data_IF_789247356671
#
_entry.id   IF_789247356671
#
_cell.length_a   1.000
_cell.length_b   1.000
_cell.length_c   1.000
_cell.angle_alpha   90.00
_cell.angle_beta   90.00
_cell.angle_gamma   90.00
#
_symmetry.space_group_name_H-M   'P 1'
#
loop_
_entity.id
_entity.type
_entity.pdbx_description
1 polymer ?
#
# COMPACT_ATOMS: atom_id res chain seq x y z
N UNK A 1 2.15 -22.22 19.19
CA UNK A 1 2.42 -20.99 19.84
C UNK A 1 1.14 -20.63 20.18
N UNK A 2 1.70 -19.79 21.82
CA UNK A 2 0.09 -19.91 22.74
C UNK A 2 0.04 -18.15 22.62
N UNK A 3 -1.11 -17.81 21.69
CA UNK A 3 -1.46 -16.08 21.52
C UNK A 3 -2.61 -16.31 22.10
N UNK A 4 -2.36 -15.00 22.98
CA UNK A 4 -3.66 -14.87 23.60
C UNK A 4 -3.94 -13.52 23.58
N UNK A 5 -4.90 -13.21 23.69
CA UNK A 5 -6.05 -11.69 24.39
C UNK A 5 -5.77 -11.29 25.72
N UNK A 6 -4.90 -10.09 25.89
CA UNK A 6 -5.50 -10.47 27.73
C UNK A 6 -6.01 -8.59 28.16
N UNK A 7 -6.88 -8.13 29.11
CA UNK A 7 -7.22 -7.07 29.15
C UNK A 7 -6.12 -6.51 29.33
N UNK A 8 -6.14 -5.01 29.08
CA UNK A 8 -4.67 -3.56 29.39
C UNK A 8 -5.37 -2.48 29.60
N UNK A 9 -5.93 -1.88 31.13
CA UNK A 9 -6.28 -1.05 31.48
C UNK A 9 -7.41 -0.92 31.13
N UNK A 10 -8.81 0.20 31.02
CA UNK A 10 -10.06 0.67 30.81
C UNK A 10 -10.16 0.20 29.31
N UNK A 11 -10.87 -0.29 28.32
CA UNK A 11 -11.10 -0.65 27.20
C UNK A 11 -10.25 -0.18 26.60
N UNK A 12 -9.20 -1.57 26.64
CA UNK A 12 -8.19 -1.84 25.63
C UNK A 12 -7.58 -3.00 25.87
N UNK A 13 -7.42 -4.25 24.93
CA UNK A 13 -6.69 -5.14 24.92
C UNK A 13 -5.47 -5.45 24.12
N UNK A 14 -4.56 -6.30 25.05
CA UNK A 14 -3.25 -6.57 24.07
C UNK A 14 -3.04 -8.06 23.38
N UNK A 15 -2.27 -8.27 22.50
CA UNK A 15 -2.08 -9.67 22.05
C UNK A 15 -1.18 -10.09 22.86
N UNK A 16 -1.29 -11.24 23.92
CA UNK A 16 0.25 -11.62 24.45
C UNK A 16 0.37 -13.23 23.90
N UNK A 17 1.99 -13.50 24.08
CA UNK A 17 2.55 -14.95 23.86
C UNK A 17 3.17 -15.79 24.72
N UNK A 18 2.30 -16.79 25.15
CA UNK A 18 1.92 -16.57 26.50
C UNK A 18 2.02 -15.59 27.63
N UNK A 19 3.17 -15.36 28.30
CA UNK A 19 3.06 -14.14 29.67
C UNK A 19 3.91 -12.68 28.98
N UNK A 20 4.29 -13.15 27.74
CA UNK A 20 5.24 -11.72 27.02
C UNK A 20 3.74 -10.89 26.06
N UNK A 21 4.43 -9.10 26.31
CA UNK A 21 3.29 -9.22 25.36
C UNK A 21 3.87 -8.98 23.93
N UNK A 22 3.11 -9.22 22.55
CA UNK A 22 3.84 -8.84 21.47
C UNK A 22 3.90 -7.95 20.98
N UNK A 23 5.30 -7.20 20.13
CA UNK A 23 5.25 -5.95 19.81
C UNK A 23 5.26 -5.90 18.14
N UNK A 24 5.40 -4.93 17.64
CA UNK A 24 5.65 -4.45 16.15
C UNK A 24 7.09 -4.84 16.28
N UNK A 25 7.33 -5.09 14.67
CA UNK A 25 8.38 -5.60 14.09
C UNK A 25 8.71 -4.76 13.10
N UNK A 26 8.41 -3.17 12.74
CA UNK A 26 9.50 -2.45 11.81
C UNK A 26 10.07 -1.81 12.60
N UNK A 27 10.82 -1.46 13.96
CA UNK A 27 11.87 -0.82 14.70
C UNK A 27 11.08 -0.35 15.61
N UNK A 28 9.70 -0.18 15.55
CA UNK A 28 9.08 0.55 16.63
C UNK A 28 8.95 -0.12 18.02
N UNK A 29 8.90 -1.35 17.63
CA UNK A 29 8.49 -1.98 19.65
C UNK A 29 7.43 -1.34 19.81
N UNK A 30 6.21 -1.08 19.29
CA UNK A 30 5.04 -0.88 20.27
C UNK A 30 3.93 -2.15 20.31
N UNK A 31 3.83 -1.94 21.69
CA UNK A 31 2.47 -3.41 21.97
C UNK A 31 1.58 -3.44 21.08
N UNK A 32 1.25 -4.62 20.62
CA UNK A 32 -0.05 -4.53 19.78
C UNK A 32 -1.26 -4.85 20.62
N UNK A 33 -1.58 -3.65 20.66
CA UNK A 33 -2.80 -3.03 21.57
C UNK A 33 -4.02 -2.66 20.78
N UNK A 34 -5.29 -2.87 20.81
CA UNK A 34 -6.32 -2.10 20.24
C UNK A 34 -7.14 -2.10 21.19
N UNK A 35 -8.18 -1.03 21.06
CA UNK A 35 -9.83 -1.05 21.59
C UNK A 35 -10.51 -2.24 21.06
N UNK A 36 -10.77 -2.52 19.58
CA UNK A 36 -11.92 -3.58 19.52
C UNK A 36 -10.71 -4.57 19.46
N UNK A 37 -10.95 -6.15 20.25
CA UNK A 37 -11.43 -7.34 20.69
C UNK A 37 -11.03 -7.98 19.40
N UNK A 38 -12.07 -7.94 18.48
CA UNK A 38 -12.65 -8.51 17.37
C UNK A 38 -11.07 -8.05 16.61
N UNK A 39 -10.68 -7.28 16.30
CA UNK A 39 -9.81 -6.69 15.67
C UNK A 39 -8.43 -7.65 15.86
N UNK A 40 -7.92 -7.67 17.13
CA UNK A 40 -6.84 -8.67 17.86
C UNK A 40 -7.24 -9.73 17.75
N UNK A 41 -8.34 -10.27 17.82
CA UNK A 41 -8.73 -11.88 17.13
C UNK A 41 -8.55 -12.12 16.14
N UNK A 42 -8.86 -11.62 14.91
CA UNK A 42 -8.58 -11.39 13.85
C UNK A 42 -6.87 -11.77 13.24
N UNK A 43 -6.36 -10.53 14.01
CA UNK A 43 -4.91 -10.76 14.03
C UNK A 43 -3.96 -11.60 14.29
N UNK A 44 -4.50 -12.20 15.57
CA UNK A 44 -3.97 -13.58 16.35
C UNK A 44 -4.36 -15.04 15.61
N UNK A 45 -5.98 -14.96 14.52
CA UNK A 45 -6.18 -15.80 13.82
C UNK A 45 -4.53 -15.81 12.48
N UNK A 46 -4.39 -14.89 12.04
CA UNK A 46 -3.62 -14.73 10.80
C UNK A 46 -2.44 -15.23 11.13
N UNK A 47 -1.53 -14.31 12.52
CA UNK A 47 0.10 -14.72 12.75
C UNK A 47 -0.87 -16.28 13.54
N UNK A 48 -1.35 -17.25 13.83
CA UNK A 48 -1.64 -18.35 13.94
C UNK A 48 -1.16 -19.09 12.93
N UNK A 49 -1.57 -19.14 11.95
CA UNK A 49 -1.64 -19.69 9.97
C UNK A 49 -0.21 -19.40 9.57
N UNK A 50 0.84 -18.76 10.24
CA UNK A 50 1.99 -18.09 10.07
C UNK A 50 3.01 -18.80 10.89
N UNK A 51 2.80 -19.05 11.87
CA UNK A 51 3.36 -20.05 12.92
C UNK A 51 4.69 -19.31 13.62
N UNK A 52 5.44 -18.63 13.17
CA UNK A 52 6.33 -18.32 14.42
C UNK A 52 6.53 -16.89 14.50
N UNK A 53 6.81 -16.65 16.18
CA UNK A 53 7.56 -15.38 16.71
C UNK A 53 8.82 -15.69 17.13
N UNK A 54 9.52 -14.54 16.77
CA UNK A 54 11.09 -14.05 17.32
C UNK A 54 11.01 -13.85 18.54
N UNK A 55 11.63 -14.08 19.27
CA UNK A 55 12.45 -13.38 20.53
C UNK A 55 13.90 -12.95 20.42
N UNK A 56 13.56 -11.78 21.32
CA UNK A 56 14.86 -11.07 21.18
C UNK A 56 14.77 -10.25 22.25
N UNK A 57 15.91 -10.12 23.28
CA UNK A 57 15.99 -9.25 23.86
C UNK A 57 15.24 -8.85 24.91
N UNK A 58 14.23 -9.72 25.31
CA UNK A 58 12.86 -10.25 26.54
C UNK A 58 12.17 -9.22 25.65
N UNK A 59 11.93 -9.03 24.13
CA UNK A 59 10.64 -9.12 23.58
C UNK A 59 10.37 -9.72 22.75
N UNK A 60 8.83 -9.98 22.20
CA UNK A 60 8.14 -11.14 21.42
C UNK A 60 7.68 -9.76 19.97
N UNK A 61 8.23 -10.99 18.88
CA UNK A 61 7.48 -10.05 17.98
C UNK A 61 6.96 -10.92 16.82
N UNK A 62 6.36 -10.61 15.86
CA UNK A 62 5.88 -11.69 14.88
C UNK A 62 6.50 -11.71 13.57
N UNK A 63 6.21 -12.68 12.67
CA UNK A 63 6.82 -12.74 11.61
C UNK A 63 6.53 -11.46 10.55
N UNK A 64 7.17 -11.46 10.19
CA UNK A 64 7.61 -10.49 8.23
C UNK A 64 6.39 -11.32 7.91
N UNK A 65 5.74 -10.38 7.16
CA UNK A 65 4.61 -11.07 5.82
C UNK A 65 3.79 -9.94 5.39
N UNK A 66 2.75 -10.35 4.46
CA UNK A 66 1.46 -9.44 4.34
C UNK A 66 0.48 -10.30 5.05
N UNK A 67 -0.03 -9.73 6.16
CA UNK A 67 -0.85 -10.07 6.54
C UNK A 67 -1.34 -8.53 8.02
N UNK A 68 -2.30 -8.44 8.37
CA UNK A 68 -2.90 -8.02 9.43
C UNK A 68 -2.00 -7.03 10.80
N UNK A 69 -0.91 -7.79 11.04
CA UNK A 69 -0.13 -7.72 11.84
C UNK A 69 1.17 -7.06 11.33
N UNK A 70 1.73 -7.59 10.02
CA UNK A 70 2.39 -6.51 9.18
C UNK A 70 2.03 -4.83 8.87
N UNK A 71 1.13 -4.99 8.44
CA UNK A 71 -0.33 -3.49 8.55
C UNK A 71 0.07 -3.06 9.72
N UNK A 72 -0.05 -3.52 10.66
CA UNK A 72 -1.15 -2.73 12.08
C UNK A 72 0.79 -2.43 12.83
N UNK A 73 1.35 -2.79 12.52
CA UNK A 73 3.33 -2.67 12.48
C UNK A 73 3.74 -1.49 11.89
N UNK A 74 3.91 -1.52 10.27
CA UNK A 74 3.78 -0.43 9.74
C UNK A 74 3.00 0.96 9.60
N UNK A 75 1.78 1.06 10.12
CA UNK A 75 0.77 2.04 10.71
C UNK A 75 1.41 2.14 12.29
N UNK A 76 1.92 1.85 13.18
CA UNK A 76 2.18 2.30 14.28
C UNK A 76 3.76 2.96 14.08
N UNK A 77 4.87 2.08 13.62
CA UNK A 77 5.80 2.45 13.33
C UNK A 77 6.62 3.08 12.27
N UNK A 78 5.61 3.50 11.22
CA UNK A 78 5.97 4.11 10.04
C UNK A 78 4.87 5.63 9.66
N UNK A 79 3.71 4.96 9.63
CA UNK A 79 2.39 5.98 9.67
C UNK A 79 2.29 6.97 10.42
N UNK A 80 1.85 6.75 11.48
CA UNK A 80 1.68 7.39 12.49
C UNK A 80 2.80 8.46 12.99
N UNK A 81 4.32 7.90 12.87
CA UNK A 81 5.33 9.10 13.35
C UNK A 81 5.20 9.73 11.86
N UNK A 82 4.68 9.61 10.61
CA UNK A 82 4.78 10.58 9.52
C UNK A 82 6.36 10.30 8.99
N UNK A 83 6.60 8.76 8.66
CA UNK A 83 7.86 8.58 8.35
C UNK A 83 7.63 7.33 7.11
N UNK A 84 6.89 7.48 6.70
CA UNK A 84 6.09 6.43 5.71
C UNK A 84 6.41 7.31 4.56
N UNK A 85 6.76 6.53 3.24
CA UNK A 85 6.90 6.65 1.42
C UNK A 85 6.25 8.12 1.06
N UNK A 86 4.90 7.77 1.42
CA UNK A 86 3.80 8.15 0.73
C UNK A 86 3.40 9.83 1.26
N UNK A 87 4.10 9.86 2.78
CA UNK A 87 3.89 11.20 3.50
C UNK A 87 5.77 12.13 2.75
N UNK A 88 7.19 10.98 2.59
CA UNK A 88 8.15 11.49 2.69
C UNK A 88 8.27 12.03 0.98
N UNK A 89 7.85 11.18 0.30
CA UNK A 89 8.49 10.76 -1.02
C UNK A 89 7.83 10.70 -2.48
N UNK A 90 6.30 11.18 -1.89
CA UNK A 90 5.33 11.34 -2.50
C UNK A 90 5.31 11.48 -4.44
N UNK A 91 6.16 12.61 -4.36
CA UNK A 91 6.72 12.79 -6.11
C UNK A 91 7.69 11.26 -6.75
N UNK A 92 8.39 10.55 -5.91
CA UNK A 92 9.28 9.50 -6.12
C UNK A 92 8.15 8.44 -6.61
N UNK A 93 7.06 8.32 -5.54
CA UNK A 93 6.20 7.51 -5.81
C UNK A 93 5.25 7.27 -7.04
N UNK A 94 4.95 8.58 -7.15
CA UNK A 94 4.21 8.86 -9.06
C UNK A 94 5.27 8.78 -9.82
N UNK A 95 6.43 9.30 -9.66
CA UNK A 95 7.33 9.04 -10.99
C UNK A 95 7.57 7.38 -11.57
N UNK A 96 7.32 6.91 -10.45
CA UNK A 96 7.28 5.08 -10.13
C UNK A 96 6.12 4.44 -10.63
N UNK A 97 5.02 5.03 -10.89
CA UNK A 97 3.43 4.97 -11.10
C UNK A 97 3.20 3.87 -12.28
N UNK A 98 3.04 2.80 -12.63
CA UNK A 98 2.86 1.98 -13.54
C UNK A 98 1.76 2.61 -14.44
N UNK A 99 0.80 3.04 -13.88
CA UNK A 99 -0.38 3.71 -14.99
C UNK A 99 -0.23 4.92 -15.26
N UNK A 100 1.15 5.40 -15.17
CA UNK A 100 1.80 6.95 -15.50
C UNK A 100 2.89 6.23 -17.19
N UNK A 101 3.14 5.12 -16.93
CA UNK A 101 4.03 5.01 -17.78
C UNK A 101 3.44 4.66 -19.14
N UNK A 102 3.88 5.75 -20.51
CA UNK A 102 3.50 5.64 -21.87
C UNK A 102 4.46 4.37 -22.36
N UNK A 103 3.23 2.73 -22.18
CA UNK A 103 3.73 1.67 -22.72
C UNK A 103 3.47 2.37 -24.18
N UNK A 104 5.08 2.05 -24.82
CA UNK A 104 5.35 2.38 -26.61
C UNK A 104 4.68 1.11 -26.99
N UNK A 105 4.66 0.02 -25.92
CA UNK A 105 3.81 -1.06 -26.73
C UNK A 105 2.72 -1.22 -27.02
N UNK A 106 2.13 -1.68 -28.08
CA UNK A 106 0.74 -1.98 -28.81
C UNK A 106 0.30 -3.65 -27.40
N UNK A 107 1.06 -4.21 -27.00
CA UNK A 107 0.64 -5.35 -25.86
C UNK A 107 -0.30 -5.02 -24.49
N UNK A 108 0.09 -3.81 -24.06
CA UNK A 108 -0.38 -2.90 -22.91
C UNK A 108 -1.98 -2.85 -22.82
N UNK A 109 -2.44 -2.93 -23.89
CA UNK A 109 -3.91 -2.93 -24.01
C UNK A 109 -4.55 -3.35 -23.02
N UNK A 110 -4.26 -4.50 -22.49
CA UNK A 110 -5.01 -5.17 -20.78
C UNK A 110 -4.99 -3.90 -19.65
N UNK A 111 -3.96 -2.55 -19.80
CA UNK A 111 -4.42 -1.84 -19.10
C UNK A 111 -5.54 -0.52 -19.59
N UNK A 112 -5.78 -0.29 -19.98
CA UNK A 112 -6.23 0.41 -20.52
C UNK A 112 -7.94 1.12 -20.03
N UNK A 113 -8.64 -0.71 -19.88
CA UNK A 113 -9.45 -0.33 -18.78
C UNK A 113 -9.34 0.43 -17.76
N UNK A 114 -8.36 -0.34 -17.23
CA UNK A 114 -8.65 0.41 -15.62
C UNK A 114 -7.63 2.05 -15.93
N UNK A 115 -6.92 2.51 -16.61
CA UNK A 115 -6.75 3.65 -17.23
C UNK A 115 -7.79 4.61 -17.03
N UNK A 116 -8.71 4.32 -17.79
CA UNK A 116 -10.29 4.61 -17.80
C UNK A 116 -10.62 4.70 -16.80
N UNK A 117 -11.23 3.79 -16.43
CA UNK A 117 -11.94 3.86 -14.78
C UNK A 117 -11.18 4.81 -13.77
N UNK A 118 -9.65 4.78 -13.86
CA UNK A 118 -8.94 6.11 -13.08
C UNK A 118 -9.07 7.57 -13.32
N UNK A 119 -8.99 7.14 -15.00
CA UNK A 119 -9.34 9.23 -15.27
C UNK A 119 -10.79 9.29 -14.98
N UNK A 120 -11.90 8.16 -15.24
CA UNK A 120 -13.35 8.70 -14.40
C UNK A 120 -13.09 9.06 -13.01
N UNK A 121 -12.05 8.57 -12.39
CA UNK A 121 -12.27 8.90 -10.83
C UNK A 121 -11.33 10.08 -10.31
N UNK A 122 -9.96 10.08 -11.43
CA UNK A 122 -9.69 11.79 -11.07
C UNK A 122 -10.24 12.87 -11.39
N UNK A 123 -10.87 12.76 -12.53
CA UNK A 123 -12.21 13.64 -12.83
C UNK A 123 -12.87 14.65 -12.37
N UNK A 124 -13.33 13.46 -11.09
CA UNK A 124 -14.01 13.93 -10.19
C UNK A 124 -13.27 15.14 -9.33
N UNK A 125 -12.15 15.06 -9.07
CA UNK A 125 -10.90 16.06 -8.61
C UNK A 125 -10.25 16.86 -9.40
N UNK A 126 -11.06 17.14 -10.63
CA UNK A 126 -10.63 18.09 -11.64
C UNK A 126 -8.87 17.72 -12.39
N UNK A 127 -8.58 16.78 -12.10
CA UNK A 127 -7.48 16.41 -12.81
C UNK A 127 -7.35 14.90 -13.64
N UNK A 128 -6.20 14.39 -14.09
CA UNK A 128 -6.22 13.54 -14.96
C UNK A 128 -4.69 13.01 -14.90
N UNK A 129 -5.17 11.65 -15.53
CA UNK A 129 -3.40 10.72 -15.88
C UNK A 129 -3.19 11.77 -16.75
N UNK A 130 -1.71 11.33 -16.42
CA UNK A 130 -0.86 11.84 -17.76
C UNK A 130 -0.11 10.92 -18.60
N UNK A 131 0.52 10.42 -19.41
CA UNK A 131 1.57 10.02 -20.11
C UNK A 131 2.57 10.60 -19.72
N UNK A 132 3.55 9.58 -18.68
CA UNK A 132 5.16 9.77 -18.82
C UNK A 132 5.56 9.02 -19.63
N UNK A 133 6.29 10.04 -20.88
CA UNK A 133 7.19 8.89 -21.92
C UNK A 133 8.92 9.15 -20.96
N UNK A 134 8.81 7.45 -20.64
CA UNK A 134 10.17 7.21 -20.46
C UNK A 134 11.19 7.24 -21.85
N UNK A 135 11.36 8.56 -22.35
CA UNK A 135 12.67 8.37 -22.98
C UNK A 135 13.79 7.49 -22.26
N UNK A 136 14.44 6.81 -22.27
CA UNK A 136 15.34 5.48 -22.10
C UNK A 136 16.63 6.57 -20.64
N UNK A 137 16.97 5.89 -19.69
CA UNK A 137 17.49 5.91 -18.97
C UNK A 137 18.66 6.07 -19.35
N UNK A 138 19.31 6.91 -19.49
CA UNK A 138 20.89 6.98 -19.80
C UNK A 138 21.23 7.26 -18.35
N UNK A 139 22.27 6.27 -17.83
CA UNK A 139 22.25 6.56 -16.88
C UNK A 139 23.58 7.73 -16.66
N UNK A 140 23.56 8.60 -16.57
CA UNK A 140 24.89 9.56 -16.31
C UNK A 140 25.52 9.10 -15.34
N UNK A 141 26.77 8.44 -15.72
CA UNK A 141 28.25 8.48 -15.10
C UNK A 141 28.35 9.34 -14.37
N UNK A 142 28.51 8.99 -13.08
CA UNK A 142 29.12 9.96 -11.90
C UNK A 142 28.35 10.35 -10.77
N UNK A 143 26.68 10.45 -10.79
CA UNK A 143 25.60 10.63 -10.12
C UNK A 143 25.41 9.33 -9.41
N UNK A 144 25.12 9.82 -7.87
CA UNK A 144 24.86 8.84 -6.27
C UNK A 144 23.63 8.18 -6.83
N UNK A 145 23.38 6.86 -7.10
CA UNK A 145 22.01 6.75 -6.82
C UNK A 145 20.47 7.02 -6.59
N UNK A 146 19.95 7.10 -7.63
CA UNK A 146 18.37 7.60 -7.17
C UNK A 146 18.52 9.35 -7.62
N UNK A 147 18.92 9.78 -8.57
CA UNK A 147 18.21 10.60 -9.31
C UNK A 147 18.22 10.70 -10.76
N UNK A 148 16.80 10.16 -10.44
CA UNK A 148 15.99 10.07 -12.22
C UNK A 148 16.03 11.80 -12.76
N UNK A 149 16.34 11.90 -13.09
CA UNK A 149 15.92 12.90 -14.28
C UNK A 149 15.11 12.67 -14.93
N UNK A 150 13.51 13.07 -15.11
CA UNK A 150 12.67 13.43 -15.83
C UNK A 150 13.32 14.20 -17.30
N UNK A 151 13.90 13.56 -18.48
CA UNK A 151 14.69 14.12 -19.16
C UNK A 151 13.12 15.22 -20.20
N UNK A 152 13.37 16.42 -20.50
CA UNK A 152 12.80 17.20 -20.45
C UNK A 152 11.97 17.68 -21.87
N UNK A 153 11.55 16.50 -21.79
CA UNK A 153 10.40 16.88 -23.21
C UNK A 153 8.79 16.53 -22.32
N UNK A 154 8.43 16.59 -21.21
CA UNK A 154 7.16 16.96 -20.96
C UNK A 154 7.16 18.74 -21.73
N UNK A 155 5.94 18.82 -22.72
CA UNK A 155 5.38 20.26 -22.59
C UNK A 155 4.79 20.41 -21.39
N UNK A 156 4.91 21.92 -21.58
CA UNK A 156 4.18 23.17 -20.02
C UNK A 156 3.20 22.38 -19.68
N UNK A 157 1.78 22.04 -20.83
CA UNK A 157 0.81 21.70 -20.35
C UNK A 157 0.97 20.48 -19.67
N UNK A 158 1.56 19.54 -19.62
CA UNK A 158 1.74 18.25 -19.15
C UNK A 158 2.68 18.30 -17.96
N UNK A 159 3.47 19.71 -17.45
CA UNK A 159 3.91 19.78 -16.45
C UNK A 159 3.38 20.47 -15.13
N UNK A 160 1.80 20.82 -15.48
CA UNK A 160 1.60 21.50 -15.05
C UNK A 160 0.30 20.79 -14.34
N UNK A 161 0.32 19.98 -15.57
CA UNK A 161 -1.38 18.27 -15.13
C UNK A 161 -0.77 17.75 -14.18
N UNK A 162 0.73 17.11 -14.21
CA UNK A 162 1.27 16.62 -13.45
C UNK A 162 1.32 16.78 -12.01
N UNK A 163 1.46 18.37 -11.94
CA UNK A 163 1.51 19.30 -10.57
C UNK A 163 0.15 19.49 -9.85
N UNK A 164 -0.48 19.04 -10.80
CA UNK A 164 -2.11 18.89 -10.47
C UNK A 164 -2.14 17.70 -9.49
N UNK A 165 -2.10 16.93 -10.31
CA UNK A 165 -2.60 15.41 -10.32
C UNK A 165 -1.59 14.84 -8.78
N UNK A 166 -0.31 15.14 -9.15
CA UNK A 166 0.24 14.63 -7.39
C UNK A 166 -0.48 15.72 -6.30
N UNK A 167 -0.36 16.99 -6.53
CA UNK A 167 -1.13 17.76 -5.29
C UNK A 167 -2.75 17.76 -4.61
N UNK A 168 -3.63 16.92 -5.79
CA UNK A 168 -4.35 16.44 -5.73
C UNK A 168 -4.74 15.11 -4.93
N UNK A 169 -3.34 13.76 -5.36
CA UNK A 169 -3.25 13.21 -4.90
C UNK A 169 -2.76 12.57 -3.09
N UNK A 170 -1.98 14.09 -3.03
CA UNK A 170 -1.47 14.52 -2.19
C UNK A 170 -2.28 14.87 -1.06
N UNK A 171 -3.32 15.83 -1.46
CA UNK A 171 -4.32 16.41 -0.53
C UNK A 171 -5.07 15.20 0.05
N UNK A 172 -5.53 14.17 -1.28
CA UNK A 172 -6.40 12.78 -0.93
C UNK A 172 -5.67 12.49 0.16
N UNK A 173 -4.46 11.61 -0.01
CA UNK A 173 -3.66 11.08 1.52
C UNK A 173 -3.61 11.97 2.36
N UNK A 174 -3.52 13.14 2.55
CA UNK A 174 -3.62 13.84 3.49
C UNK A 174 -4.64 13.86 4.47
N UNK A 175 -6.28 13.82 3.99
CA UNK A 175 -7.45 13.96 4.12
C UNK A 175 -7.89 12.09 4.82
N UNK A 176 -6.48 11.22 4.38
CA UNK A 176 -7.29 9.96 4.89
C UNK A 176 -7.10 9.52 6.63
N UNK A 177 -7.60 8.91 6.63
CA UNK A 177 -7.08 8.82 8.56
C UNK A 177 -6.49 7.86 8.85
N UNK A 178 -5.27 7.36 9.57
CA UNK A 178 -4.31 6.62 10.08
C UNK A 178 -4.55 5.27 9.49
N UNK A 179 -6.01 4.22 9.28
CA UNK A 179 -5.63 3.62 9.12
C UNK A 179 -6.03 3.19 7.29
N UNK A 180 -6.76 4.31 6.74
CA UNK A 180 -6.32 4.88 5.31
C UNK A 180 -5.59 4.92 5.32
N UNK A 181 -4.37 5.79 5.76
CA UNK A 181 -2.72 6.07 5.26
C UNK A 181 -1.59 4.71 5.30
N UNK A 182 -2.08 3.70 6.74
CA UNK A 182 -1.15 2.56 6.38
C UNK A 182 -1.91 1.50 5.68
N UNK A 183 -2.91 1.47 5.21
CA UNK A 183 -3.77 0.74 3.66
C UNK A 183 -2.84 0.79 2.17
N UNK A 184 -2.64 2.53 2.33
CA UNK A 184 -2.16 2.91 0.94
C UNK A 184 -0.87 2.89 0.72
N UNK A 185 -0.34 2.72 2.05
CA UNK A 185 1.53 2.98 2.23
C UNK A 185 1.52 1.80 1.90
N UNK A 186 0.85 0.32 2.34
CA UNK A 186 1.20 -1.10 2.37
C UNK A 186 1.35 -1.21 1.33
N UNK A 187 -0.05 -1.01 0.76
CA UNK A 187 -0.69 -1.81 -0.85
C UNK A 187 0.94 -1.09 -1.56
N UNK A 188 0.84 0.01 -1.42
CA UNK A 188 2.10 0.60 -3.00
C UNK A 188 2.96 -0.31 -2.53
N UNK A 189 3.46 -0.53 -1.27
CA UNK A 189 4.92 -0.83 -1.15
C UNK A 189 4.94 -2.73 -1.14
N UNK A 190 4.02 -2.95 -1.19
CA UNK A 190 4.09 -4.46 -1.39
C UNK A 190 3.73 -4.73 -3.10
N UNK A 191 3.21 -3.83 -3.70
CA UNK A 191 2.67 -3.96 -5.73
C UNK A 191 3.67 -2.77 -6.28
N UNK A 192 4.97 -2.77 -6.07
CA UNK A 192 5.93 -2.27 -6.95
C UNK A 192 5.58 -0.44 -7.63
N UNK A 193 5.35 0.54 -6.47
CA UNK A 193 4.90 1.53 -6.31
C UNK A 193 3.43 1.63 -7.15
N UNK A 194 2.67 1.09 -6.89
CA UNK A 194 1.35 0.97 -7.89
C UNK A 194 0.23 1.65 -6.99
N UNK A 195 0.80 2.63 -6.98
CA UNK A 195 0.04 4.10 -5.34
C UNK A 195 -1.29 4.92 -5.77
N UNK A 196 -1.89 4.87 -7.14
CA UNK A 196 -3.02 5.15 -7.48
C UNK A 196 -4.01 4.28 -6.91
N UNK A 197 -3.52 3.19 -7.57
CA UNK A 197 -4.93 1.78 -6.77
C UNK A 197 -4.99 2.00 -5.73
N UNK A 198 -3.49 1.85 -5.22
CA UNK A 198 -3.87 2.10 -3.82
C UNK A 198 -4.24 3.26 -2.67
N UNK A 199 -4.21 4.21 -3.30
CA UNK A 199 -4.83 5.31 -2.83
C UNK A 199 -6.56 5.17 -2.88
N UNK A 200 -6.59 5.03 -4.28
CA UNK A 200 -8.50 4.79 -4.96
C UNK A 200 -8.60 3.24 -3.85
N UNK A 201 -8.17 2.15 -3.79
CA UNK A 201 -8.87 1.06 -2.60
C UNK A 201 -8.64 1.97 -1.58
N UNK A 202 -7.84 2.16 -0.35
CA UNK A 202 -8.14 3.23 0.52
C UNK A 202 -9.03 4.11 0.56
N UNK A 203 -9.34 4.86 -0.18
CA UNK A 203 -10.72 5.43 -0.03
C UNK A 203 -12.05 4.81 -0.74
N UNK A 204 -11.70 3.74 -0.89
CA UNK A 204 -12.71 2.21 -0.87
C UNK A 204 -13.57 2.95 -2.53
N UNK A 205 -12.99 3.02 -3.63
CA UNK A 205 -13.10 3.40 -4.70
C UNK A 205 -12.85 2.60 -6.17
N UNK A 206 -12.70 1.72 -5.58
CA UNK A 206 -12.47 0.36 -6.14
C UNK A 206 -12.99 -1.20 -5.24
N UNK A 207 -13.20 -2.27 -6.02
CA UNK A 207 -12.71 -3.25 -5.36
C UNK A 207 -11.45 -3.89 -4.95
N UNK A 208 -11.55 -4.89 -4.07
CA UNK A 208 -9.89 -5.82 -4.15
C UNK A 208 -9.70 -6.33 -5.19
N UNK A 209 -11.06 -6.99 -5.80
CA UNK A 209 -11.15 -7.77 -7.11
C UNK A 209 -10.49 -6.81 -8.70
N UNK A 210 -10.77 -5.68 -8.57
CA UNK A 210 -10.44 -4.73 -9.36
C UNK A 210 -9.11 -4.12 -9.41
N UNK A 211 -8.86 -4.21 -8.22
CA UNK A 211 -7.56 -4.00 -7.44
C UNK A 211 -6.55 -4.73 -8.35
N UNK A 212 -6.83 -6.20 -7.64
CA UNK A 212 -5.69 -7.58 -8.72
C UNK A 212 -5.82 -7.32 -9.90
N UNK A 213 -6.83 -7.18 -10.54
CA UNK A 213 -6.49 -7.20 -11.88
C UNK A 213 -6.16 -5.92 -12.53
N UNK A 214 -6.34 -4.85 -12.19
CA UNK A 214 -5.36 -3.65 -12.75
C UNK A 214 -3.96 -3.54 -12.19
N UNK A 215 -3.17 -4.63 -10.80
CA UNK A 215 -2.33 -4.30 -11.27
C UNK A 215 -1.38 -5.85 -11.84
N UNK A 216 -2.45 -6.83 -12.20
CA UNK A 216 -2.07 -7.74 -13.15
C UNK A 216 -1.66 -7.33 -14.39
N UNK A 217 -2.51 -6.09 -15.30
CA UNK A 217 -2.47 -5.65 -16.06
C UNK A 217 -1.22 -4.64 -16.37
N UNK A 218 -1.04 -3.87 -15.16
CA UNK A 218 0.01 -3.14 -14.96
C UNK A 218 1.67 -3.83 -14.88
N UNK A 219 1.68 -4.84 -14.69
CA UNK A 219 3.09 -5.61 -14.26
C UNK A 219 3.61 -6.53 -14.91
N UNK A 220 2.19 -7.33 -15.96
CA UNK A 220 2.52 -8.79 -16.28
C UNK A 220 2.83 -8.41 -18.34
N UNK A 221 4.05 -8.57 -18.44
CA UNK A 221 4.43 -8.81 -20.37
C UNK A 221 3.91 -9.38 -20.94
N UNK A 222 2.95 -9.46 -21.88
CA UNK A 222 2.38 -10.62 -22.69
C UNK A 222 2.13 -12.23 -21.60
N UNK A 223 1.06 -11.97 -20.89
CA UNK A 223 0.66 -13.20 -19.53
C UNK A 223 -0.13 -13.88 -20.30
N UNK A 224 -0.24 -15.33 -20.18
CA UNK A 224 -1.08 -16.47 -20.68
C UNK A 224 -2.39 -15.62 -19.36
N UNK A 225 -3.31 -16.48 -19.88
CA UNK A 225 -4.67 -16.11 -19.00
C UNK A 225 -4.12 -16.74 -17.93
N UNK A 226 -4.01 -17.87 -17.66
CA UNK A 226 -4.00 -18.45 -15.94
C UNK A 226 -2.62 -17.43 -15.42
N UNK A 227 -1.90 -16.90 -16.08
CA UNK A 227 -0.99 -16.46 -15.13
C UNK A 227 -1.24 -15.14 -15.00
N UNK A 228 -2.11 -14.48 -15.83
CA UNK A 228 -2.90 -13.22 -15.28
C UNK A 228 -3.82 -13.50 -14.27
N UNK A 229 -4.95 -14.28 -14.14
CA UNK A 229 -5.80 -14.54 -13.43
C UNK A 229 -5.05 -14.68 -11.94
N UNK A 230 -3.90 -15.43 -12.03
CA UNK A 230 -3.09 -16.31 -10.70
C UNK A 230 -2.70 -14.71 -10.56
N UNK A 231 -1.83 -13.89 -10.90
CA UNK A 231 -1.57 -12.78 -10.35
C UNK A 231 -2.32 -11.78 -10.09
N UNK A 232 -3.66 -11.80 -10.59
CA UNK A 232 -4.70 -11.07 -10.14
C UNK A 232 -5.07 -11.66 -8.87
N UNK A 233 -5.64 -12.50 -8.86
CA UNK A 233 -6.31 -13.49 -7.75
C UNK A 233 -5.07 -13.29 -6.42
N UNK A 234 -4.03 -13.50 -6.56
CA UNK A 234 -2.75 -13.08 -5.18
C UNK A 234 -2.89 -11.89 -4.72
N UNK A 235 -2.93 -11.21 -5.42
CA UNK A 235 -3.27 -9.66 -5.06
C UNK A 235 -4.27 -9.34 -4.64
N UNK A 236 -5.42 -9.17 -5.01
CA UNK A 236 -6.78 -9.12 -5.02
C UNK A 236 -7.04 -9.86 -3.20
N UNK A 237 -6.77 -11.07 -2.88
CA UNK A 237 -6.69 -11.44 -1.27
C UNK A 237 -5.58 -10.52 -0.09
N UNK A 238 -4.49 -9.76 -1.16
CA UNK A 238 -4.06 -8.78 -0.28
C UNK A 238 -4.56 -7.70 -0.43
N UNK A 239 -5.26 -7.40 -1.10
CA UNK A 239 -5.98 -5.70 -1.02
C UNK A 239 -7.44 -6.36 0.16
N UNK A 240 -8.18 -7.82 -0.55
CA UNK A 240 -9.35 -8.17 0.39
C UNK A 240 -8.92 -8.06 2.51
N UNK A 241 -7.67 -8.42 2.46
CA UNK A 241 -7.47 -8.12 3.69
C UNK A 241 -6.77 -6.84 4.41
N UNK A 242 -6.03 -6.11 3.08
CA UNK A 242 -5.92 -4.53 3.74
C UNK A 242 -7.30 -3.99 3.79
N UNK A 243 -8.43 -4.06 3.51
CA UNK A 243 -10.09 -3.71 3.51
C UNK A 243 -10.73 -4.18 4.49
N UNK A 244 -10.36 -5.83 5.11
CA UNK A 244 -10.46 -5.76 6.51
C UNK A 244 -9.93 -5.66 7.96
N UNK A 245 -8.75 -5.11 7.34
CA UNK A 245 -8.30 -4.18 8.17
C UNK A 245 -8.87 -2.72 8.76
N UNK A 246 -8.92 -2.27 7.22
CA UNK A 246 -9.70 -0.43 7.75
C UNK A 246 -11.12 -1.31 8.48
N UNK A 247 -11.95 -2.23 7.60
CA UNK A 247 -13.34 -2.60 8.80
C UNK A 247 -13.11 -2.74 9.85
N UNK A 248 -12.38 -3.54 10.09
CA UNK A 248 -12.12 -3.57 11.65
C UNK A 248 -11.27 -2.80 12.58
N UNK A 249 -10.56 -2.07 12.37
CA UNK A 249 -9.50 -0.88 13.01
C UNK A 249 -10.73 0.19 13.00
N UNK A 250 -11.28 0.10 12.27
CA UNK A 250 -12.87 1.64 12.46
C UNK A 250 -13.61 1.66 13.32
N UNK A 251 -13.98 -0.03 13.14
CA UNK A 251 -14.95 -0.21 14.44
C UNK A 251 -15.12 0.10 15.46
N UNK A 252 -15.50 1.55 16.12
CA UNK A 252 -15.81 1.67 17.00
C UNK A 252 -16.95 0.66 17.90
N UNK A 253 -16.30 -0.22 18.80
CA UNK A 253 -17.20 -1.02 20.09
C UNK A 253 -18.11 -0.01 20.51
#
# INVERSE_FOLDING_TARGET
>A
MNLGISEHGKDQYVVTVGELVLHTNMGGHHPVMHKNRRFLENLIEELSLRGAVTYSDGEVTGPQGFDSYCLFSLQKDWVEPGRDNLTTDFIIEMIHEPLLETSANPETWQILPFKDSVNSWLSEMGVRLIDLDYVNHELIDGVPDGHFRMNGNMGDDDQDAFAALVTELTNLYSSFSVEQKSVATYLTNISDHFMIYSLRLAAGKCSPEEYGMAFAAATLYDPSEDEFQAQAKHVSVLAERAVRFLELSSSSS
#
